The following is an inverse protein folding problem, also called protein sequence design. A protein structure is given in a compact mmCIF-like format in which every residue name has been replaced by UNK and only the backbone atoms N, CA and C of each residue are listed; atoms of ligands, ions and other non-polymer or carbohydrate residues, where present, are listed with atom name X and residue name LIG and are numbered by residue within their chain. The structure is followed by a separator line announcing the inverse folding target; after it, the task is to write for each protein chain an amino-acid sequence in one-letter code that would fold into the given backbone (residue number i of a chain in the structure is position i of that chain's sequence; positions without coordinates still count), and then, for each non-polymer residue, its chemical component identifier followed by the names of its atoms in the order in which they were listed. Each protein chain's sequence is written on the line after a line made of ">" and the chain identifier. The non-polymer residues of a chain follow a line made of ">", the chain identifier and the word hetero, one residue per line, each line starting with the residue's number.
data_IF_426977280387
#
_entry.id   IF_426977280387
#
_cell.length_a   1.000
_cell.length_b   1.000
_cell.length_c   1.000
_cell.angle_alpha   90.00
_cell.angle_beta   90.00
_cell.angle_gamma   90.00
#
_symmetry.space_group_name_H-M   'P 1'
#
loop_
_entity.id
_entity.type
_entity.pdbx_description
1 polymer ?
#
# COMPACT_ATOMS: atom_id res chain seq x y z
N UNK A 1 6.73 10.72 -13.55
CA UNK A 1 7.97 9.76 -12.51
C UNK A 1 6.80 9.64 -11.17
N UNK A 2 7.12 8.75 -10.96
CA UNK A 2 6.83 8.58 -9.32
C UNK A 2 8.00 8.60 -8.57
N UNK A 3 8.15 9.40 -7.46
CA UNK A 3 9.07 10.26 -6.92
C UNK A 3 8.89 8.56 -5.69
N UNK A 4 9.61 7.40 -5.47
CA UNK A 4 10.01 7.00 -4.62
C UNK A 4 10.28 7.92 -3.22
N UNK A 5 9.69 7.52 -2.20
CA UNK A 5 9.76 8.23 -0.80
C UNK A 5 9.97 6.62 -0.26
N UNK A 6 11.43 6.47 0.80
CA UNK A 6 11.47 5.41 1.36
C UNK A 6 10.14 5.65 2.57
N UNK A 7 9.94 4.30 2.61
CA UNK A 7 8.74 4.30 4.12
C UNK A 7 9.72 3.87 5.21
N UNK A 8 10.40 4.80 6.21
CA UNK A 8 10.75 4.34 7.17
C UNK A 8 10.12 3.68 8.07
N UNK A 9 10.28 2.54 7.96
CA UNK A 9 9.76 1.31 9.21
C UNK A 9 10.16 2.32 10.62
N UNK A 10 9.00 2.36 10.59
CA UNK A 10 8.67 3.37 12.33
C UNK A 10 8.15 2.13 13.35
N UNK A 11 8.06 2.40 14.21
CA UNK A 11 7.05 1.69 15.17
C UNK A 11 5.65 2.05 15.48
N UNK A 12 5.27 0.86 14.22
CA UNK A 12 3.47 1.31 13.85
C UNK A 12 3.57 1.11 12.55
N UNK A 13 4.30 0.68 11.02
CA UNK A 13 4.08 0.37 10.40
C UNK A 13 4.21 -1.60 10.12
N UNK A 14 3.25 -2.04 9.71
CA UNK A 14 3.14 -3.22 9.55
C UNK A 14 3.15 -3.69 8.06
N UNK A 15 4.22 -3.87 7.93
CA UNK A 15 4.78 -4.98 6.45
C UNK A 15 4.63 -6.19 6.03
N UNK A 16 3.99 -6.44 5.05
CA UNK A 16 3.63 -7.93 4.34
C UNK A 16 4.19 -7.94 3.06
N UNK A 17 4.92 -8.88 2.81
CA UNK A 17 5.27 -9.27 1.18
C UNK A 17 4.02 -9.82 0.57
N UNK A 18 3.75 -8.90 -0.60
CA UNK A 18 2.96 -9.54 -1.51
C UNK A 18 3.64 -10.26 -2.71
N UNK A 19 4.87 -10.54 -2.75
CA UNK A 19 5.45 -11.37 -3.63
C UNK A 19 6.35 -10.39 -4.28
N UNK A 20 6.71 -11.30 -5.88
CA UNK A 20 7.48 -10.02 -6.45
C UNK A 20 6.41 -9.57 -7.68
N UNK A 21 7.33 -8.45 -8.43
CA UNK A 21 7.02 -7.26 -9.09
C UNK A 21 6.42 -8.53 -10.35
N UNK A 22 5.13 -8.07 -10.93
CA UNK A 22 4.46 -9.32 -11.96
C UNK A 22 5.30 -8.64 -13.03
N UNK A 23 5.02 -6.85 -13.46
CA UNK A 23 5.44 -6.28 -14.44
C UNK A 23 5.67 -4.68 -14.14
N UNK A 24 6.00 -4.02 -15.07
CA UNK A 24 6.91 -2.79 -14.48
C UNK A 24 5.82 -1.36 -15.01
N UNK A 25 4.92 -1.93 -15.66
CA UNK A 25 3.97 -1.31 -16.58
C UNK A 25 2.41 -1.70 -16.34
N UNK A 26 0.99 -1.24 -16.60
CA UNK A 26 -0.13 -1.69 -16.11
C UNK A 26 -0.68 -2.27 -15.20
N UNK A 27 -1.79 -2.73 -14.69
CA UNK A 27 -2.52 -3.51 -13.76
C UNK A 27 -2.17 -4.79 -12.94
N UNK A 28 -1.71 -4.70 -12.05
CA UNK A 28 -1.31 -6.28 -11.20
C UNK A 28 -2.32 -5.90 -10.18
N UNK A 29 -2.34 -7.45 -10.03
CA UNK A 29 -3.30 -8.07 -8.62
C UNK A 29 -2.19 -9.30 -8.05
N UNK A 30 -2.49 -8.71 -6.58
CA UNK A 30 -1.66 -9.30 -5.24
C UNK A 30 -2.75 -9.89 -4.37
N UNK A 31 -2.39 -11.61 -4.33
CA UNK A 31 -3.44 -11.84 -3.03
C UNK A 31 -2.54 -11.04 -1.61
N UNK A 32 -3.69 -10.46 -0.93
CA UNK A 32 -3.76 -10.31 0.46
C UNK A 32 -3.59 -11.12 1.47
N UNK A 33 -2.71 -11.57 1.95
CA UNK A 33 -2.33 -12.42 3.58
C UNK A 33 -4.02 -12.32 4.15
N UNK A 34 -4.40 -13.53 4.37
CA UNK A 34 -5.46 -13.48 5.34
C UNK A 34 -5.71 -13.22 6.62
N UNK A 35 -4.77 -13.03 7.06
CA UNK A 35 -4.32 -12.39 8.58
C UNK A 35 -4.26 -11.01 8.57
N UNK A 36 -4.26 -10.23 7.71
CA UNK A 36 -4.67 -8.91 6.80
C UNK A 36 -5.78 -8.45 6.83
N UNK A 37 -6.32 -7.67 7.72
CA UNK A 37 -7.28 -6.99 6.92
C UNK A 37 -6.86 -5.14 6.58
N UNK A 38 -6.87 -5.02 5.91
CA UNK A 38 -6.62 -3.54 4.96
C UNK A 38 -7.12 -2.47 5.50
N UNK A 39 -8.73 -2.85 6.15
CA UNK A 39 -9.74 -1.70 6.99
C UNK A 39 -9.02 -1.44 8.33
N UNK A 40 -7.64 -2.51 9.13
CA UNK A 40 -7.38 -1.54 10.12
C UNK A 40 -6.42 -0.74 10.29
N UNK A 41 -6.18 0.06 9.04
CA UNK A 41 -5.10 0.68 8.59
C UNK A 41 -5.86 1.57 8.26
N UNK A 42 -5.19 3.12 8.68
CA UNK A 42 -5.74 4.84 8.15
C UNK A 42 -5.22 4.96 7.05
N UNK A 43 -4.38 3.99 6.22
CA UNK A 43 -3.89 4.08 5.32
C UNK A 43 -3.01 3.28 4.43
N UNK A 44 -2.84 2.48 3.39
CA UNK A 44 -1.88 1.46 3.00
C UNK A 44 -1.22 1.89 1.57
N UNK A 45 0.05 1.38 1.88
CA UNK A 45 1.19 1.73 1.00
C UNK A 45 1.55 0.37 0.15
N UNK A 46 1.87 0.34 -1.34
CA UNK A 46 2.29 -0.98 -2.10
C UNK A 46 3.59 -0.47 -2.55
N UNK A 47 4.63 -0.98 -1.72
CA UNK A 47 6.36 -0.35 -2.34
C UNK A 47 6.55 -1.91 -2.91
N UNK A 48 8.05 -1.35 -3.77
CA UNK A 48 8.73 -1.65 -4.20
C UNK A 48 9.96 -2.09 -3.66
N UNK A 49 10.50 -2.68 -2.96
CA UNK A 49 12.06 -2.83 -2.79
C UNK A 49 12.94 -2.83 -3.74
N UNK A 50 12.95 -3.59 -4.93
CA UNK A 50 13.68 -3.21 -5.95
C UNK A 50 13.84 -1.90 -6.45
N UNK A 51 13.26 -1.36 -6.53
CA UNK A 51 12.80 0.23 -7.43
C UNK A 51 13.16 1.35 -6.41
N UNK A 52 12.51 1.11 -5.22
CA UNK A 52 12.96 1.99 -4.13
C UNK A 52 11.08 2.76 -4.49
N UNK A 53 10.39 2.06 -4.86
CA UNK A 53 8.91 3.20 -5.43
C UNK A 53 8.38 2.79 -4.92
N UNK A 54 7.16 3.67 -4.38
CA UNK A 54 5.60 3.92 -4.01
C UNK A 54 4.55 3.46 -5.44
N UNK A 55 4.08 2.14 -5.70
CA UNK A 55 3.32 1.81 -6.90
C UNK A 55 1.99 2.02 -6.73
N UNK A 56 1.07 2.13 -5.49
CA UNK A 56 0.32 2.69 -5.05
C UNK A 56 0.15 3.11 -3.26
N UNK A 57 -0.88 4.52 -3.81
CA UNK A 57 -0.98 4.64 -2.22
C UNK A 57 -3.12 4.62 -2.06
N UNK A 58 -3.62 4.32 -1.20
CA UNK A 58 -5.16 4.30 -0.53
C UNK A 58 -4.79 5.20 0.71
N UNK A 59 -5.36 6.48 1.60
CA UNK A 59 -5.79 6.95 2.55
C UNK A 59 -7.07 5.94 2.91
N UNK A 60 -7.38 5.77 3.68
CA UNK A 60 -8.46 5.96 4.23
C UNK A 60 -9.24 7.35 5.08
N UNK A 61 -10.09 7.67 4.13
CA UNK A 61 -10.98 8.63 4.55
C UNK A 61 -12.40 8.31 5.04
N UNK A 62 -12.16 8.61 6.25
CA UNK A 62 -13.76 8.59 6.78
C UNK A 62 -14.63 9.82 6.21
N UNK A 63 -15.16 9.27 5.17
CA UNK A 63 -16.23 10.40 4.56
C UNK A 63 -17.67 10.30 6.33
N UNK A 64 -17.32 11.45 7.08
CA UNK A 64 -18.43 12.30 7.36
C UNK A 64 -19.15 12.96 6.61
N UNK A 65 -19.19 12.92 4.99
CA UNK A 65 -19.59 14.15 4.28
C UNK A 65 -20.66 13.44 3.58
N UNK A 66 -21.22 12.52 4.13
CA UNK A 66 -22.60 12.07 3.31
C UNK A 66 -23.54 11.42 4.76
N UNK A 67 -24.20 12.89 5.64
CA UNK A 67 -25.32 13.01 6.09
C UNK A 67 -26.19 13.60 5.45
N UNK A 68 -27.62 13.27 5.37
CA UNK A 68 -28.83 14.40 5.02
C UNK A 68 -28.66 14.76 5.95
#
# INVERSE_FOLDING_TARGET
>A
MCKGYPIPATDGEVQESLGRLQQVSGTQRYRIPADVNPEDFSSLVIWCRKFNVTLAFRPRVRVWLRHP
#
